data_IF_063049806945
#
_entry.id   IF_063049806945
#
_cell.length_a   1.000
_cell.length_b   1.000
_cell.length_c   1.000
_cell.angle_alpha   90.00
_cell.angle_beta   90.00
_cell.angle_gamma   90.00
#
_symmetry.space_group_name_H-M   'P 1'
#
loop_
_entity.id
_entity.type
_entity.pdbx_description
1 polymer ?
#
# COMPACT_ATOMS: atom_id res chain seq x y z
N UNK A 1 7.41 5.17 -7.63
CA UNK A 1 6.28 4.93 -6.87
C UNK A 1 6.57 6.17 -5.55
N UNK A 2 5.91 7.26 -5.44
CA UNK A 2 5.88 7.86 -4.46
C UNK A 2 5.60 7.41 -3.03
N UNK A 3 5.88 7.94 -2.07
CA UNK A 3 5.20 7.92 -0.62
C UNK A 3 4.27 9.35 -0.47
N UNK A 4 3.02 8.71 -0.24
CA UNK A 4 2.32 9.89 -0.49
C UNK A 4 1.41 10.06 1.05
N UNK A 5 1.69 9.71 2.31
CA UNK A 5 0.80 9.49 3.42
C UNK A 5 0.49 10.92 4.22
N UNK A 6 1.96 11.25 3.91
CA UNK A 6 1.62 12.94 4.20
C UNK A 6 0.43 13.58 4.00
N UNK A 7 -0.19 13.25 2.22
CA UNK A 7 -1.55 14.08 2.58
C UNK A 7 -2.60 13.51 3.06
N UNK A 8 -2.63 12.50 3.51
CA UNK A 8 -3.42 12.20 4.62
C UNK A 8 -3.47 12.98 5.86
N UNK A 9 -2.47 13.24 6.05
CA UNK A 9 -2.17 13.80 7.67
C UNK A 9 -1.77 15.19 7.69
N UNK A 10 -3.01 16.50 7.00
CA UNK A 10 -2.53 17.81 6.71
C UNK A 10 -2.21 18.75 7.76
N UNK A 11 -2.15 17.93 9.26
CA UNK A 11 -2.34 18.39 10.16
C UNK A 11 -0.87 18.54 10.43
N UNK A 12 -0.27 19.45 12.05
CA UNK A 12 0.26 19.23 12.90
C UNK A 12 0.58 17.52 13.32
N UNK A 13 1.01 16.97 13.24
CA UNK A 13 1.06 15.35 14.10
C UNK A 13 1.93 15.19 15.27
N UNK A 14 2.51 16.40 16.18
CA UNK A 14 2.97 15.91 17.34
C UNK A 14 2.06 15.47 18.11
N UNK A 15 0.89 15.47 18.00
CA UNK A 15 -0.48 15.22 18.97
C UNK A 15 -0.79 13.57 19.21
N UNK A 16 -0.55 13.17 17.85
CA UNK A 16 -0.68 12.12 17.16
C UNK A 16 0.50 11.45 18.09
N UNK A 17 1.80 12.08 17.72
CA UNK A 17 2.95 11.12 18.38
C UNK A 17 2.18 10.75 19.64
N UNK A 18 2.49 12.16 20.34
CA UNK A 18 2.26 12.03 22.11
C UNK A 18 1.14 11.20 22.61
N UNK A 19 0.47 11.03 21.36
CA UNK A 19 -0.72 9.73 22.36
C UNK A 19 -0.38 8.48 21.65
N UNK A 20 0.07 8.39 20.63
CA UNK A 20 1.01 7.26 20.30
C UNK A 20 2.41 7.01 20.27
N UNK A 21 3.24 6.65 21.61
CA UNK A 21 4.51 6.95 22.22
C UNK A 21 5.14 6.01 20.69
N UNK A 22 4.95 4.58 20.44
CA UNK A 22 5.34 3.59 20.13
C UNK A 22 5.14 3.74 18.10
N UNK A 23 5.10 4.90 17.77
CA UNK A 23 5.14 5.30 16.47
C UNK A 23 5.05 6.45 16.12
N UNK A 24 5.75 7.39 17.29
CA UNK A 24 6.34 8.47 17.29
C UNK A 24 7.70 8.64 16.42
N UNK A 25 7.70 7.27 16.13
CA UNK A 25 9.41 7.94 15.28
C UNK A 25 8.99 7.93 13.64
N UNK A 26 7.87 7.87 13.33
CA UNK A 26 7.24 7.95 11.59
C UNK A 26 6.53 9.02 11.54
N UNK A 27 5.82 9.64 12.37
CA UNK A 27 5.60 11.37 12.39
C UNK A 27 6.08 12.16 11.91
N UNK A 28 7.57 12.48 12.42
CA UNK A 28 8.55 13.66 11.52
C UNK A 28 8.74 13.36 10.40
N UNK A 29 8.89 12.03 9.61
CA UNK A 29 9.05 11.61 8.71
C UNK A 29 7.85 12.18 7.89
N UNK A 30 6.63 12.05 8.20
CA UNK A 30 5.65 12.52 7.72
C UNK A 30 5.47 14.38 7.49
N UNK A 31 5.60 15.03 8.43
CA UNK A 31 5.82 16.17 8.88
C UNK A 31 6.67 16.99 7.41
N UNK A 32 7.73 16.15 7.12
CA UNK A 32 8.73 16.62 6.41
C UNK A 32 8.33 16.39 5.14
N UNK A 33 7.25 15.16 4.75
CA UNK A 33 7.24 14.93 3.70
C UNK A 33 5.97 16.33 3.18
N UNK A 34 5.28 16.09 4.35
CA UNK A 34 3.88 17.10 3.65
C UNK A 34 4.54 18.46 3.80
N UNK A 35 5.73 19.19 4.10
CA UNK A 35 6.17 20.57 3.98
C UNK A 35 6.91 20.91 2.55
N UNK A 36 7.71 19.18 2.29
CA UNK A 36 7.66 19.51 1.04
C UNK A 36 6.61 18.90 -0.38
N UNK A 37 5.49 18.68 0.10
CA UNK A 37 4.48 18.40 -1.04
C UNK A 37 3.96 20.58 -1.01
N UNK A 38 3.47 20.72 -0.10
CA UNK A 38 3.41 22.02 0.28
C UNK A 38 4.20 23.32 -0.62
N UNK A 39 5.28 22.99 -0.13
CA UNK A 39 6.02 23.69 -1.26
C UNK A 39 6.41 23.67 -2.52
N UNK A 40 6.15 22.35 -3.11
CA UNK A 40 6.18 21.60 -4.39
C UNK A 40 5.13 22.87 -4.92
N UNK A 41 4.23 23.17 -4.64
CA UNK A 41 2.86 23.50 -5.13
C UNK A 41 2.62 25.10 -4.80
N UNK A 42 4.00 25.66 -4.18
CA UNK A 42 4.33 27.33 -3.54
C UNK A 42 3.33 27.48 -2.91
N UNK A 43 2.83 26.58 -1.78
CA UNK A 43 2.42 26.52 -0.46
C UNK A 43 3.45 26.60 0.54
N UNK A 44 3.25 27.22 2.27
CA UNK A 44 4.22 27.11 3.19
C UNK A 44 2.96 26.28 4.41
N UNK A 45 1.91 26.69 4.30
CA UNK A 45 0.77 26.26 4.96
C UNK A 45 -0.53 25.41 4.36
N UNK A 46 -1.20 24.40 4.92
CA UNK A 46 -2.48 24.24 4.43
C UNK A 46 -3.23 24.89 3.92
N UNK A 47 -4.23 24.89 2.89
CA UNK A 47 -5.23 25.92 2.36
C UNK A 47 -6.12 25.76 3.19
N UNK A 48 -6.59 27.25 3.87
CA UNK A 48 -8.06 27.38 4.54
C UNK A 48 -9.08 26.12 4.67
N UNK A 49 -9.17 26.19 3.67
CA UNK A 49 -10.62 25.13 3.28
C UNK A 49 -10.21 23.75 2.88
N UNK A 50 -11.00 23.09 3.38
CA UNK A 50 -11.02 21.53 2.35
C UNK A 50 -10.52 21.41 1.18
N UNK A 51 -11.56 21.81 0.13
CA UNK A 51 -11.55 21.95 -0.98
C UNK A 51 -10.74 22.53 -1.33
N UNK A 52 -10.18 23.93 -0.80
CA UNK A 52 -8.78 24.19 -1.16
C UNK A 52 -7.44 23.51 -1.19
N UNK A 53 -7.28 22.66 -0.13
CA UNK A 53 -6.52 21.74 0.04
C UNK A 53 -5.96 20.52 -0.62
N UNK A 54 -7.35 19.53 -0.77
CA UNK A 54 -7.64 19.13 -2.05
C UNK A 54 -7.07 19.86 -3.92
N UNK A 55 -7.75 20.39 -4.12
CA UNK A 55 -7.67 21.12 -5.33
C UNK A 55 -6.40 21.70 -5.91
N UNK A 56 -5.74 22.80 -4.56
CA UNK A 56 -4.44 23.13 -5.00
C UNK A 56 -3.35 22.35 -4.25
N UNK A 57 -3.35 21.11 -3.23
CA UNK A 57 -2.47 20.18 -3.01
C UNK A 57 -2.46 18.88 -3.36
N UNK A 58 -3.43 17.98 -2.76
CA UNK A 58 -3.62 17.04 -3.12
C UNK A 58 -3.86 16.15 -4.76
N UNK A 59 -4.92 16.83 -5.54
CA UNK A 59 -4.86 16.58 -6.89
C UNK A 59 -3.45 17.07 -7.73
N UNK A 60 -2.92 18.51 -7.57
CA UNK A 60 -2.03 18.91 -8.10
C UNK A 60 -0.61 18.05 -7.82
N UNK A 61 -0.97 17.48 -6.81
CA UNK A 61 0.46 16.52 -6.65
C UNK A 61 0.54 15.34 -7.11
N UNK A 62 -0.83 14.46 -7.13
CA UNK A 62 -1.14 13.21 -8.15
C UNK A 62 -0.65 13.63 -9.55
N UNK A 63 -1.58 14.48 -10.10
CA UNK A 63 -1.01 15.24 -11.66
C UNK A 63 0.22 15.52 -11.72
N UNK A 64 0.45 15.89 -10.81
CA UNK A 64 2.47 15.97 -11.21
C UNK A 64 3.37 14.78 -11.25
N UNK A 65 3.11 14.09 -10.42
CA UNK A 65 3.72 12.59 -9.94
C UNK A 65 3.46 11.62 -11.12
N UNK A 66 2.24 11.69 -11.27
CA UNK A 66 1.73 10.95 -12.44
C UNK A 66 2.53 11.27 -14.18
N UNK A 67 2.72 12.58 -14.55
CA UNK A 67 3.15 13.39 -15.34
C UNK A 67 4.51 13.25 -15.48
N UNK A 68 5.40 12.73 -14.19
CA UNK A 68 6.57 12.50 -13.95
C UNK A 68 7.27 10.71 -14.18
N UNK A 69 5.63 10.30 -14.82
CA UNK A 69 6.13 8.73 -14.74
C UNK A 69 5.82 7.78 -13.48
N UNK A 70 5.28 8.17 -12.58
CA UNK A 70 4.63 7.83 -11.41
C UNK A 70 3.33 6.41 -11.62
N UNK A 71 3.75 5.49 -11.35
CA UNK A 71 2.70 4.27 -12.05
C UNK A 71 1.78 3.51 -10.98
N UNK A 72 2.00 4.43 -9.22
CA UNK A 72 1.53 4.04 -8.44
C UNK A 72 1.82 4.79 -7.14
N UNK A 73 0.95 4.80 -5.82
CA UNK A 73 0.80 5.71 -5.12
C UNK A 73 1.37 4.39 -3.65
N UNK A 74 2.07 4.94 -2.75
CA UNK A 74 2.52 4.20 -2.14
C UNK A 74 2.17 4.45 -0.58
N UNK A 75 1.33 3.84 0.07
CA UNK A 75 1.04 4.56 1.47
C UNK A 75 1.51 3.54 2.74
N UNK A 76 2.51 3.68 3.41
CA UNK A 76 3.04 3.45 4.52
C UNK A 76 1.92 3.16 6.27
N UNK A 77 0.69 3.40 5.42
CA UNK A 77 -0.34 3.95 6.50
C UNK A 77 -0.34 2.95 7.79
N UNK A 78 -0.06 1.49 7.71
CA UNK A 78 0.10 0.67 8.37
C UNK A 78 0.83 0.89 9.41
N UNK A 79 2.25 1.63 9.41
CA UNK A 79 2.95 2.48 10.47
C UNK A 79 2.01 3.08 11.13
N UNK A 80 1.12 4.38 11.01
CA UNK A 80 0.70 4.94 11.19
C UNK A 80 -1.02 5.05 12.74
N UNK A 81 -1.22 3.78 11.31
CA UNK A 81 -2.53 3.45 11.95
C UNK A 81 -2.97 2.29 11.09
N UNK A 82 -4.34 1.95 11.89
CA UNK A 82 -4.84 0.42 11.19
C UNK A 82 -5.95 1.15 9.87
N UNK A 83 -5.76 -0.14 9.04
CA UNK A 83 -7.09 -0.33 7.76
C UNK A 83 -8.18 0.07 8.40
N UNK A 84 -9.01 0.20 9.29
CA UNK A 84 -10.01 0.54 9.39
C UNK A 84 -10.77 1.66 9.10
N UNK A 85 -11.02 2.33 7.75
CA UNK A 85 -11.32 3.32 7.20
C UNK A 85 -12.71 3.47 7.21
N UNK A 86 -13.62 4.19 7.57
CA UNK A 86 -15.07 4.69 7.43
C UNK A 86 -15.21 5.16 6.24
N UNK A 87 -16.55 5.90 6.04
CA UNK A 87 -17.17 6.35 4.75
C UNK A 87 -17.08 7.68 4.84
N UNK A 88 -16.47 9.00 5.37
CA UNK A 88 -17.44 9.99 5.92
C UNK A 88 -17.37 11.10 4.87
N UNK A 89 -18.62 12.15 4.67
CA UNK A 89 -19.12 12.61 3.51
C UNK A 89 -18.15 13.28 3.55
N UNK A 90 -18.06 14.50 2.10
CA UNK A 90 -17.16 15.53 2.16
C UNK A 90 -17.48 16.72 3.11
N UNK A 91 -18.90 16.88 3.40
CA UNK A 91 -19.28 17.53 4.40
C UNK A 91 -18.88 17.85 5.99
N UNK A 92 -18.70 16.38 6.28
CA UNK A 92 -18.10 15.96 7.62
C UNK A 92 -16.45 16.46 7.63
N UNK A 93 -15.93 15.84 6.56
CA UNK A 93 -14.91 16.04 6.42
C UNK A 93 -14.29 17.84 6.44
N UNK A 94 -15.11 18.11 5.63
CA UNK A 94 -14.83 19.55 5.56
C UNK A 94 -15.06 20.38 6.88
N UNK A 95 -16.30 20.08 7.96
CA UNK A 95 -16.32 20.76 9.05
C UNK A 95 -15.58 20.56 9.91
N UNK A 96 -14.38 18.99 9.92
CA UNK A 96 -13.41 18.59 10.86
C UNK A 96 -12.08 19.80 10.60
N UNK A 97 -12.10 20.08 8.83
CA UNK A 97 -10.87 20.72 8.09
C UNK A 97 -10.53 21.92 8.86
N UNK A 98 -11.61 22.79 8.52
CA UNK A 98 -12.43 24.10 8.87
C UNK A 98 -12.31 23.95 10.49
N UNK A 99 -12.49 23.03 11.07
CA UNK A 99 -12.52 23.49 12.69
C UNK A 99 -10.44 23.12 13.09
N UNK A 100 -10.27 22.57 12.36
CA UNK A 100 -8.41 22.28 13.02
C UNK A 100 -7.62 22.73 12.17
N UNK A 101 -7.85 23.59 10.94
CA UNK A 101 -6.43 24.15 10.11
C UNK A 101 -6.45 25.32 10.71
N UNK A 102 -5.07 25.40 10.71
CA UNK A 102 -3.84 26.16 11.36
C UNK A 102 -4.17 26.10 12.71
N UNK A 103 -4.24 25.16 13.44
CA UNK A 103 -4.29 24.37 15.12
C UNK A 103 -3.68 23.71 14.98
N UNK A 104 -3.24 23.45 16.57
CA UNK A 104 -2.29 22.17 16.93
C UNK A 104 -2.68 21.56 17.59
N UNK A 105 -3.01 20.17 17.72
CA UNK A 105 -3.13 19.23 18.04
C UNK A 105 -4.96 18.71 18.22
N UNK A 106 -5.67 18.51 16.63
CA UNK A 106 -6.06 17.80 16.59
C UNK A 106 -7.00 16.75 17.25
N UNK A 107 -8.70 16.96 17.82
CA UNK A 107 -9.09 15.53 18.62
C UNK A 107 -9.17 14.50 17.44
N UNK A 108 -8.40 13.07 18.44
CA UNK A 108 -8.13 12.16 17.55
C UNK A 108 -9.12 11.37 16.77
N UNK A 109 -10.33 11.88 17.39
CA UNK A 109 -11.62 10.84 16.64
C UNK A 109 -12.02 12.02 15.43
N UNK A 110 -11.44 13.10 15.24
CA UNK A 110 -12.16 14.27 14.53
C UNK A 110 -10.82 14.00 13.18
N UNK A 111 -9.67 13.81 13.86
CA UNK A 111 -8.79 13.73 12.76
C UNK A 111 -8.58 12.24 12.16
N UNK A 112 -9.12 11.59 12.60
CA UNK A 112 -9.15 10.25 12.13
C UNK A 112 -9.64 10.10 10.80
N UNK A 113 -11.45 10.73 11.35
CA UNK A 113 -12.43 10.38 10.09
C UNK A 113 -11.54 11.55 8.76
N UNK A 114 -10.77 12.28 9.09
CA UNK A 114 -10.46 13.80 8.29
C UNK A 114 -9.27 12.43 7.33
N UNK A 115 -8.61 11.63 8.00
CA UNK A 115 -7.73 11.16 7.50
C UNK A 115 -8.89 9.65 6.29
N UNK A 116 -9.67 9.24 6.79
CA UNK A 116 -10.43 8.29 6.16
C UNK A 116 -11.07 8.41 5.13
N UNK A 117 -11.40 10.34 5.13
CA UNK A 117 -11.94 10.78 3.74
C UNK A 117 -10.62 10.86 2.68
N UNK A 118 -9.60 11.95 3.43
CA UNK A 118 -8.46 11.88 2.31
C UNK A 118 -7.90 10.72 1.66
N UNK A 119 -7.90 9.33 2.36
CA UNK A 119 -7.61 8.40 1.76
C UNK A 119 -8.25 7.93 1.13
N UNK A 120 -9.26 8.01 0.95
CA UNK A 120 -10.52 7.94 0.03
C UNK A 120 -10.40 8.45 -1.41
N UNK A 121 -9.93 9.68 -0.68
CA UNK A 121 -10.22 10.89 -1.75
C UNK A 121 -8.95 10.52 -2.70
N UNK A 122 -7.82 10.21 -2.38
CA UNK A 122 -6.68 9.99 -2.96
C UNK A 122 -6.88 9.11 -3.81
N UNK A 123 -6.96 7.98 -3.69
CA UNK A 123 -7.42 6.61 -3.83
C UNK A 123 -8.56 6.40 -5.18
N UNK A 124 -9.61 7.28 -5.03
CA UNK A 124 -10.54 7.83 -6.28
C UNK A 124 -9.60 8.31 -7.32
N UNK A 125 -8.31 9.09 -6.73
CA UNK A 125 -7.87 10.19 -7.62
C UNK A 125 -6.57 9.66 -8.11
N UNK A 126 -6.05 8.21 -8.18
CA UNK A 126 -5.00 7.31 -8.22
C UNK A 126 -5.99 6.71 -9.32
N UNK A 127 -6.89 6.06 -9.51
CA UNK A 127 -8.10 5.39 -9.94
C UNK A 127 -7.83 6.08 -11.63
N UNK A 128 -8.21 7.56 -11.09
CA UNK A 128 -8.88 8.65 -12.53
C UNK A 128 -7.40 8.58 -13.03
N UNK A 129 -6.06 8.84 -12.26
CA UNK A 129 -4.91 8.94 -12.97
C UNK A 129 -4.25 7.44 -13.63
N UNK A 130 -5.06 6.52 -13.82
CA UNK A 130 -4.53 5.19 -13.65
C UNK A 130 -3.44 4.76 -13.38
N UNK A 131 -3.22 5.39 -11.65
CA UNK A 131 -2.10 4.85 -10.95
C UNK A 131 -2.43 3.97 -9.97
N UNK A 132 -1.79 2.90 -9.60
CA UNK A 132 -1.91 2.02 -8.49
C UNK A 132 -1.95 2.70 -7.13
N UNK A 133 -2.83 1.91 -5.97
CA UNK A 133 -3.02 2.33 -4.36
C UNK A 133 -1.98 1.01 -4.28
N UNK A 134 -0.51 1.58 -3.56
CA UNK A 134 0.25 0.68 -2.69
C UNK A 134 -0.07 0.65 -1.60
N UNK A 135 -0.56 -0.15 -0.63
CA UNK A 135 -0.46 -0.93 0.62
C UNK A 135 0.51 -1.55 1.57
N UNK A 136 1.05 -0.53 2.38
CA UNK A 136 1.75 -1.93 3.22
C UNK A 136 0.98 -2.23 4.27
N UNK A 137 1.06 -3.78 3.27
CA UNK A 137 0.22 -4.84 3.86
C UNK A 137 0.86 -6.20 4.75
N UNK A 138 1.69 -6.08 5.07
CA UNK A 138 2.61 -6.78 6.31
C UNK A 138 2.76 -6.20 7.49
N UNK A 139 2.65 -7.34 8.87
CA UNK A 139 3.08 -6.91 10.11
C UNK A 139 4.11 -6.75 10.22
N UNK A 140 4.84 -5.16 10.68
CA UNK A 140 5.85 -5.23 10.82
C UNK A 140 6.03 -5.82 12.70
N UNK A 141 7.24 -5.59 13.19
CA UNK A 141 8.55 -6.28 14.56
C UNK A 141 8.36 -4.79 15.13
N UNK A 142 7.95 -5.30 16.74
CA UNK A 142 7.47 -4.34 17.41
C UNK A 142 6.76 -3.72 18.09
N UNK A 143 6.31 -2.79 18.83
CA UNK A 143 5.34 -2.32 19.42
C UNK A 143 4.24 -1.66 18.93
N UNK A 144 4.93 -0.84 18.18
CA UNK A 144 4.26 0.38 17.05
C UNK A 144 3.70 -0.53 15.93
N UNK A 145 3.71 -1.43 15.70
CA UNK A 145 2.67 -2.38 14.69
C UNK A 145 1.36 -2.85 15.38
N UNK A 146 0.33 -2.57 14.82
CA UNK A 146 -0.81 -3.69 14.93
C UNK A 146 -1.18 -4.44 14.05
N UNK A 147 -1.06 -5.82 14.79
CA UNK A 147 -1.43 -7.16 13.79
C UNK A 147 -2.53 -7.07 13.08
N UNK A 148 -3.88 -6.63 14.32
CA UNK A 148 -4.88 -6.10 13.98
C UNK A 148 -5.63 -5.66 13.06
N UNK A 149 -4.69 -4.30 13.16
CA UNK A 149 -4.74 -3.14 12.70
C UNK A 149 -4.28 -3.68 10.62
N UNK A 150 -3.60 -4.62 10.68
CA UNK A 150 -3.40 -4.69 9.05
C UNK A 150 -3.86 -5.98 8.65
N UNK A 151 -5.04 -6.28 9.26
CA UNK A 151 -5.94 -7.23 8.53
C UNK A 151 -7.07 -6.66 6.90
N UNK A 152 -6.58 -7.00 5.63
CA UNK A 152 -7.08 -6.20 5.02
C UNK A 152 -8.14 -6.66 4.82
N UNK A 153 -9.10 -7.23 5.55
CA UNK A 153 -10.62 -7.79 5.70
C UNK A 153 -11.26 -6.20 6.06
N UNK A 154 -10.52 -5.70 6.88
CA UNK A 154 -10.68 -4.08 7.32
C UNK A 154 -11.12 -3.29 5.49
N UNK A 155 -10.30 -3.46 4.74
CA UNK A 155 -10.40 -2.89 3.57
C UNK A 155 -11.36 -3.23 2.35
N UNK A 156 -12.41 -4.44 2.55
CA UNK A 156 -12.83 -4.81 1.51
C UNK A 156 -14.21 -4.02 1.31
N UNK A 157 -14.98 -3.36 2.00
CA UNK A 157 -16.09 -2.34 1.64
C UNK A 157 -15.41 -1.75 0.88
N UNK A 158 -14.07 -0.82 0.94
CA UNK A 158 -13.56 0.14 0.08
C UNK A 158 -13.21 -0.28 -1.47
N UNK A 159 -13.10 -1.92 -1.01
CA UNK A 159 -12.83 -2.51 -2.95
C UNK A 159 -14.26 -2.90 -3.01
N UNK A 160 -15.39 -3.03 -2.63
CA UNK A 160 -16.53 -3.45 -3.44
C UNK A 160 -16.77 -1.76 -3.67
N UNK A 161 -16.45 -1.00 -3.01
CA UNK A 161 -17.19 0.74 -3.61
C UNK A 161 -17.28 1.03 -4.92
N UNK A 162 -18.20 1.28 -5.36
CA UNK A 162 -18.16 1.46 -6.93
C UNK A 162 -17.59 2.53 -7.29
N UNK A 163 -17.30 3.66 -6.37
CA UNK A 163 -16.56 4.28 -6.84
C UNK A 163 -14.42 3.96 -6.83
N UNK A 164 -14.48 2.73 -6.64
CA UNK A 164 -13.17 2.28 -6.93
C UNK A 164 -12.88 1.46 -7.70
N UNK A 165 -14.45 1.00 -8.70
CA UNK A 165 -13.77 -0.01 -9.73
C UNK A 165 -12.99 0.77 -10.52
N UNK A 166 -12.05 1.49 -10.83
CA UNK A 166 -11.08 1.93 -11.80
C UNK A 166 -9.82 2.12 -10.74
N UNK A 167 -9.35 2.22 -9.32
CA UNK A 167 -8.58 2.02 -8.73
C UNK A 167 -8.35 0.59 -8.41
N UNK A 168 -6.71 0.08 -8.82
CA UNK A 168 -6.01 -0.84 -8.75
C UNK A 168 -5.23 -0.95 -7.25
N UNK A 169 -5.92 -1.87 -6.41
CA UNK A 169 -5.31 -1.88 -4.84
C UNK A 169 -3.85 -2.77 -5.07
N UNK A 170 -2.85 -2.81 -4.89
CA UNK A 170 -1.78 -3.67 -4.83
C UNK A 170 -1.24 -3.72 -2.76
N UNK A 171 -1.54 -4.83 -2.49
CA UNK A 171 -1.19 -5.15 -1.15
C UNK A 171 -0.09 -5.81 -1.26
N UNK A 172 1.23 -4.74 -0.67
CA UNK A 172 2.17 -5.51 -0.85
C UNK A 172 2.71 -6.25 0.36
N UNK A 173 3.67 -7.05 0.12
CA UNK A 173 4.21 -7.89 1.14
C UNK A 173 3.29 -8.80 1.79
N UNK A 174 2.70 -9.49 0.93
CA UNK A 174 1.88 -10.63 0.53
C UNK A 174 0.70 -10.86 2.00
N UNK A 175 0.55 -9.33 2.59
CA UNK A 175 -0.89 -9.51 3.46
C UNK A 175 -0.29 -10.41 4.97
N UNK A 176 1.07 -10.74 5.07
CA UNK A 176 1.05 -11.76 6.49
C UNK A 176 0.97 -10.92 7.69
N UNK A 177 0.16 -11.64 8.73
CA UNK A 177 -0.06 -12.94 8.86
C UNK A 177 -1.01 -13.36 8.20
N UNK A 178 -1.92 -12.48 7.44
CA UNK A 178 -3.22 -12.92 6.90
C UNK A 178 -3.36 -13.39 5.32
N UNK A 179 -2.63 -14.24 5.12
CA UNK A 179 -2.41 -14.74 3.54
C UNK A 179 -3.13 -15.08 3.28
N UNK A 180 -4.10 -16.11 4.07
CA UNK A 180 -5.50 -16.73 3.25
C UNK A 180 -6.58 -15.73 3.53
N UNK A 181 -7.08 -14.90 3.89
CA UNK A 181 -8.01 -13.73 3.82
C UNK A 181 -7.37 -12.72 2.82
N UNK A 182 -5.99 -12.41 2.54
CA UNK A 182 -5.75 -11.84 0.86
C UNK A 182 -5.88 -12.88 -0.17
N UNK A 183 -5.52 -13.68 0.23
CA UNK A 183 -5.71 -14.82 -1.29
C UNK A 183 -7.13 -14.92 -1.58
N UNK A 184 -7.99 -14.34 -0.18
CA UNK A 184 -10.04 -14.51 -1.07
C UNK A 184 -10.20 -12.92 -1.36
N UNK A 185 -9.52 -12.01 -1.34
CA UNK A 185 -9.86 -10.86 -1.62
C UNK A 185 -9.02 -10.69 -2.68
N UNK A 186 -8.38 -11.32 -3.73
CA UNK A 186 -7.65 -11.71 -4.72
C UNK A 186 -9.03 -12.19 -5.71
N UNK A 187 -9.96 -12.30 -5.23
CA UNK A 187 -11.24 -12.25 -6.13
C UNK A 187 -12.15 -11.07 -6.03
N UNK A 188 -11.34 -9.98 -5.66
CA UNK A 188 -12.39 -8.60 -6.02
C UNK A 188 -11.26 -8.39 -7.39
N UNK A 189 -11.82 -7.75 -8.30
CA UNK A 189 -11.67 -7.65 -9.75
C UNK A 189 -10.46 -6.81 -9.47
N UNK A 190 -10.35 -5.75 -8.72
CA UNK A 190 -8.81 -4.43 -8.72
C UNK A 190 -8.23 -4.57 -7.30
N UNK A 191 -8.25 -6.11 -6.97
CA UNK A 191 -7.07 -6.10 -5.70
C UNK A 191 -5.96 -7.62 -6.53
N UNK A 192 -4.60 -6.82 -6.03
CA UNK A 192 -3.27 -7.61 -6.15
C UNK A 192 -2.64 -7.69 -5.18
N UNK A 193 -1.64 -8.63 -5.03
CA UNK A 193 -1.02 -8.69 -4.11
C UNK A 193 0.87 -8.57 -4.59
N UNK A 194 1.84 -8.60 -3.93
CA UNK A 194 3.03 -8.55 -4.35
C UNK A 194 4.35 -9.59 -3.21
N UNK A 195 4.87 -10.00 -3.57
CA UNK A 195 5.95 -10.77 -2.52
C UNK A 195 6.93 -10.05 -2.16
N UNK A 196 7.15 -8.92 -1.86
CA UNK A 196 7.85 -8.04 -1.42
C UNK A 196 8.15 -8.12 0.23
N UNK A 197 9.18 -7.77 0.30
CA UNK A 197 9.87 -8.02 1.99
C UNK A 197 9.31 -9.48 2.58
N UNK A 198 8.42 -10.12 2.32
CA UNK A 198 8.19 -11.37 2.99
C UNK A 198 8.87 -12.58 2.86
N UNK A 199 9.51 -12.23 0.96
CA UNK A 199 10.67 -13.70 0.59
C UNK A 199 12.11 -13.21 1.04
N UNK A 200 12.34 -12.06 2.07
CA UNK A 200 13.30 -12.07 3.10
C UNK A 200 12.76 -12.35 4.62
N UNK A 201 12.05 -12.46 5.26
CA UNK A 201 11.68 -13.45 6.53
C UNK A 201 11.17 -14.95 6.40
N UNK A 202 10.17 -14.76 5.66
CA UNK A 202 9.59 -16.25 5.15
C UNK A 202 10.29 -17.47 4.48
N UNK A 203 10.60 -18.32 4.74
CA UNK A 203 11.51 -19.64 4.07
C UNK A 203 10.96 -20.08 2.84
N UNK A 204 11.20 -20.03 2.19
CA UNK A 204 10.90 -20.65 0.49
C UNK A 204 9.93 -21.54 0.68
N UNK A 205 9.92 -22.82 1.14
CA UNK A 205 8.66 -23.53 1.79
C UNK A 205 7.81 -23.42 2.35
N UNK A 206 7.83 -22.79 2.71
CA UNK A 206 6.39 -21.36 3.27
C UNK A 206 6.12 -21.06 2.64
N UNK A 207 6.50 -20.35 2.58
CA UNK A 207 5.63 -19.22 1.26
C UNK A 207 5.65 -20.01 -0.13
N UNK A 208 6.35 -20.90 -0.66
CA UNK A 208 5.68 -21.87 -1.44
C UNK A 208 3.65 -22.88 -1.20
N UNK A 209 3.80 -22.87 -0.55
CA UNK A 209 2.50 -23.27 0.37
C UNK A 209 1.51 -22.50 0.03
N UNK A 210 1.91 -20.86 0.58
CA UNK A 210 0.87 -19.72 0.13
C UNK A 210 0.81 -19.21 -1.06
N UNK A 211 1.95 -19.27 -1.71
CA UNK A 211 1.95 -19.18 -3.41
C UNK A 211 1.48 -20.24 -4.21
N UNK A 212 1.06 -21.91 -3.85
CA UNK A 212 -0.20 -22.62 -4.28
C UNK A 212 -1.09 -22.27 -4.05
N UNK A 213 -1.83 -21.64 -3.34
CA UNK A 213 -2.91 -21.63 -3.28
C UNK A 213 -3.50 -20.44 -3.96
N UNK A 214 -2.67 -19.22 -4.16
CA UNK A 214 -2.57 -18.45 -4.80
C UNK A 214 -2.95 -18.53 -6.50
N UNK A 215 -2.05 -19.07 -6.64
CA UNK A 215 -1.84 -19.36 -8.13
C UNK A 215 -2.52 -20.37 -8.57
N UNK A 216 -2.85 -21.11 -7.81
CA UNK A 216 -4.51 -22.11 -8.00
C UNK A 216 -5.54 -21.46 -8.95
N UNK A 217 -5.76 -20.45 -7.89
CA UNK A 217 -7.01 -19.84 -8.55
C UNK A 217 -6.89 -18.39 -8.81
N UNK A 218 -5.83 -17.78 -8.79
CA UNK A 218 -5.79 -16.11 -9.29
C UNK A 218 -3.98 -16.22 -9.77
N UNK A 219 -3.43 -16.89 -10.93
CA UNK A 219 -1.97 -16.76 -10.92
C UNK A 219 -2.02 -15.14 -11.47
N UNK A 220 -2.55 -14.36 -12.15
CA UNK A 220 -2.70 -13.76 -12.73
C UNK A 220 -2.82 -12.05 -11.67
N UNK A 221 -2.75 -12.23 -10.75
CA UNK A 221 -2.84 -11.41 -9.70
C UNK A 221 -1.96 -10.89 -8.87
N UNK A 222 -0.36 -12.18 -8.86
CA UNK A 222 0.64 -12.08 -8.10
C UNK A 222 1.42 -11.34 -8.70
N UNK A 223 1.92 -10.94 -7.49
CA UNK A 223 3.71 -9.72 -8.52
C UNK A 223 4.52 -10.47 -7.74
N UNK A 224 6.05 -10.29 -8.51
CA UNK A 224 7.57 -10.00 -8.06
C UNK A 224 7.91 -8.94 -7.76
N UNK A 225 8.14 -8.83 -6.50
CA UNK A 225 8.73 -7.39 -5.64
C UNK A 225 9.71 -7.74 -4.89
N UNK A 226 10.73 -7.09 -4.22
CA UNK A 226 12.03 -7.38 -3.55
C UNK A 226 11.78 -6.44 -2.11
N UNK A 227 11.40 -5.71 -2.33
CA UNK A 227 11.73 -4.39 -1.17
C UNK A 227 13.02 -4.02 -1.06
N UNK A 228 13.84 -3.99 -1.65
CA UNK A 228 15.25 -3.94 -1.72
C UNK A 228 15.41 -2.73 -1.12
N UNK A 229 15.80 -2.71 0.35
CA UNK A 229 15.86 -1.29 0.75
C UNK A 229 17.12 -1.88 2.19
N UNK A 230 18.23 -0.93 2.40
CA UNK A 230 19.37 -0.67 3.27
C UNK A 230 18.77 -1.09 4.91
N UNK A 231 18.34 -2.28 4.93
CA UNK A 231 18.31 -2.69 6.23
C UNK A 231 18.50 -2.33 7.54
N UNK A 232 20.53 -2.37 7.31
CA UNK A 232 21.42 -2.65 8.34
C UNK A 232 22.43 -2.64 7.61
N UNK A 233 23.30 -1.92 8.58
CA UNK A 233 24.92 -1.99 7.77
C UNK A 233 25.38 -3.21 7.03
N UNK A 234 25.08 -4.43 7.43
CA UNK A 234 25.27 -5.86 7.13
C UNK A 234 24.36 -6.12 5.64
N UNK A 235 22.85 -5.87 5.58
CA UNK A 235 22.26 -6.10 4.83
C UNK A 235 21.80 -5.07 4.17
N UNK A 236 22.62 -4.40 2.94
CA UNK A 236 21.87 -3.13 2.51
C UNK A 236 21.16 -3.65 1.53
N UNK A 237 20.67 -2.69 -0.09
CA UNK A 237 19.48 -2.85 -0.68
C UNK A 237 19.76 -4.61 -2.32
N UNK A 238 21.04 -4.38 -2.25
CA UNK A 238 22.08 -5.08 -3.26
C UNK A 238 21.48 -6.76 -2.80
N UNK A 239 22.00 -6.86 -1.43
CA UNK A 239 22.13 -8.09 -1.06
C UNK A 239 20.30 -8.50 -0.42
N UNK A 240 19.93 -7.32 0.00
CA UNK A 240 18.44 -7.49 0.04
C UNK A 240 17.36 -7.88 -1.14
N UNK A 241 17.79 -7.71 -2.27
CA UNK A 241 17.29 -7.42 -3.58
C UNK A 241 17.65 -9.18 -4.19
N UNK A 242 18.62 -8.79 -3.99
CA UNK A 242 19.32 -10.73 -4.42
C UNK A 242 18.67 -11.48 -3.50
N UNK A 243 18.69 -11.55 -2.32
CA UNK A 243 17.88 -12.67 -1.71
C UNK A 243 16.85 -13.19 -1.68
N UNK A 244 16.00 -11.62 -1.92
CA UNK A 244 14.75 -11.81 -1.69
C UNK A 244 13.89 -12.53 -3.44
N UNK A 245 15.03 -11.87 -4.13
CA UNK A 245 14.78 -12.47 -5.55
C UNK A 245 15.21 -14.22 -5.66
N UNK A 246 16.12 -14.16 -4.91
CA UNK A 246 16.66 -15.57 -5.29
C UNK A 246 15.11 -16.95 -4.23
N UNK A 247 14.64 -16.41 -3.10
CA UNK A 247 13.96 -17.29 -2.41
C UNK A 247 12.44 -17.13 -2.72
N UNK A 248 11.87 -16.02 -3.58
CA UNK A 248 11.05 -15.81 -4.37
C UNK A 248 10.96 -16.99 -5.51
N UNK A 249 11.85 -17.28 -6.78
CA UNK A 249 12.14 -18.06 -7.27
C UNK A 249 12.26 -19.32 -6.88
N UNK A 250 12.87 -19.58 -5.49
CA UNK A 250 12.73 -21.21 -5.12
C UNK A 250 11.29 -21.33 -4.54
N UNK A 251 10.49 -20.66 -3.78
CA UNK A 251 9.34 -20.45 -3.67
C UNK A 251 8.42 -20.92 -5.01
N UNK A 252 8.88 -20.59 -5.92
CA UNK A 252 7.67 -20.63 -7.18
C UNK A 252 8.19 -21.48 -7.68
N UNK A 253 9.71 -22.19 -7.88
CA UNK A 253 9.69 -23.52 -8.43
C UNK A 253 9.17 -24.21 -7.65
N UNK A 254 9.07 -24.60 -5.87
CA UNK A 254 8.67 -25.50 -5.22
C UNK A 254 6.81 -25.42 -5.49
N UNK A 255 6.67 -24.58 -5.88
CA UNK A 255 5.22 -24.46 -5.65
C UNK A 255 4.56 -24.73 -7.04
N UNK A 256 5.15 -24.92 -8.46
CA UNK A 256 5.02 -25.02 -9.57
C UNK A 256 5.13 -26.20 -9.83
N UNK A 257 6.60 -27.09 -9.14
CA UNK A 257 6.28 -28.52 -9.13
C UNK A 257 5.49 -29.09 -8.12
N UNK A 258 5.20 -28.88 -7.28
CA UNK A 258 4.05 -29.43 -6.39
C UNK A 258 3.05 -29.57 -7.34
N UNK A 259 2.57 -28.41 -8.09
CA UNK A 259 0.89 -28.45 -8.82
C UNK A 259 1.66 -29.30 -10.54
N UNK A 260 2.95 -29.41 -10.76
CA UNK A 260 3.07 -30.11 -11.94
C UNK A 260 2.86 -31.66 -11.40
N UNK A 261 3.63 -32.13 -10.20
CA UNK A 261 3.20 -33.38 -9.66
C UNK A 261 1.87 -33.48 -9.63
N UNK A 262 1.13 -33.02 -9.11
CA UNK A 262 -0.51 -33.33 -8.64
C UNK A 262 -1.16 -33.39 -9.97
N UNK A 263 -0.33 -32.88 -11.05
CA UNK A 263 -1.21 -32.87 -12.48
C UNK A 263 -2.48 -31.98 -12.54
N UNK A 264 -1.76 -30.74 -11.72
CA UNK A 264 -2.81 -29.71 -12.32
C UNK A 264 -2.85 -28.73 -12.96
N UNK A 265 -1.35 -28.77 -12.99
CA UNK A 265 -1.39 -28.28 -14.75
C UNK A 265 -0.34 -28.50 -15.42
N UNK A 266 -0.02 -28.36 -16.66
CA UNK A 266 0.81 -28.96 -17.89
C UNK A 266 2.39 -27.80 -17.83
N UNK A 267 3.21 -28.54 -18.02
CA UNK A 267 4.90 -27.74 -17.83
C UNK A 267 4.73 -26.24 -18.80
N UNK A 268 3.86 -26.06 -20.14
CA UNK A 268 3.28 -25.04 -20.50
C UNK A 268 2.57 -23.66 -19.83
N UNK A 269 1.80 -24.33 -18.75
CA UNK A 269 0.79 -23.32 -18.21
C UNK A 269 1.58 -23.24 -16.54
N UNK A 270 2.85 -23.78 -16.05
CA UNK A 270 3.77 -23.52 -15.20
C UNK A 270 5.00 -22.73 -15.34
N UNK A 271 5.49 -22.60 -17.10
CA UNK A 271 5.74 -21.76 -17.49
C UNK A 271 5.17 -20.14 -17.38
N UNK A 272 4.25 -20.15 -17.88
CA UNK A 272 3.34 -19.12 -18.21
C UNK A 272 2.82 -18.30 -17.31
N UNK A 273 2.53 -19.26 -16.08
CA UNK A 273 2.42 -18.60 -14.33
C UNK A 273 3.85 -18.21 -13.87
N UNK A 274 4.68 -18.41 -14.35
CA UNK A 274 6.38 -18.16 -13.79
C UNK A 274 6.27 -17.16 -14.34
N UNK A 275 6.59 -16.68 -15.81
CA UNK A 275 6.76 -15.43 -16.61
C UNK A 275 5.55 -14.58 -15.76
N UNK A 276 4.27 -14.89 -15.82
CA UNK A 276 3.14 -14.21 -15.24
C UNK A 276 3.74 -13.20 -13.67
N UNK A 277 4.19 -14.11 -13.02
CA UNK A 277 4.82 -13.75 -11.86
C UNK A 277 5.55 -12.83 -11.99
N UNK A 278 6.57 -13.20 -12.38
CA UNK A 278 8.24 -12.70 -12.48
C UNK A 278 7.99 -11.23 -13.09
N UNK A 279 7.22 -11.14 -14.27
CA UNK A 279 6.93 -9.70 -14.97
C UNK A 279 5.72 -9.65 -15.71
N UNK A 280 4.99 -10.34 -15.96
CA UNK A 280 4.27 -10.18 -17.18
C UNK A 280 2.80 -9.26 -16.47
N UNK A 281 2.73 -9.75 -15.42
CA UNK A 281 1.44 -9.24 -14.17
C UNK A 281 1.82 -8.20 -13.97
N UNK A 282 2.68 -7.47 -13.90
CA UNK A 282 3.38 -6.17 -13.25
C UNK A 282 3.03 -5.72 -14.55
N UNK A 283 3.92 -5.74 -15.82
CA UNK A 283 3.68 -5.21 -16.75
C UNK A 283 2.48 -4.81 -17.42
N UNK A 284 1.62 -5.72 -17.54
CA UNK A 284 -0.05 -5.38 -17.92
C UNK A 284 -0.45 -4.52 -16.64
N UNK A 285 -0.06 -4.65 -15.26
CA UNK A 285 -1.08 -3.72 -14.38
C UNK A 285 -0.49 -2.10 -14.39
N UNK A 286 0.57 -1.82 -14.54
CA UNK A 286 1.13 -0.94 -14.27
C UNK A 286 1.21 -0.08 -16.09
N UNK A 287 0.43 -0.82 -16.88
CA UNK A 287 1.45 -0.43 -18.26
C UNK A 287 2.89 0.13 -18.75
N UNK A 288 3.51 -0.87 -18.35
CA UNK A 288 4.90 -0.69 -18.36
C UNK A 288 5.78 -2.17 -19.28
N UNK A 289 6.83 -1.96 -20.02
CA UNK A 289 7.19 -2.73 -21.04
C UNK A 289 7.45 -3.96 -20.11
#
# INVERSE_FOLDING_TARGET
VPYIDALVFPFDNSGLAAANPDRALFFPLEDKLRASYLAAVKLQTPPATLDGYLTQVVTPTLERQHSEGAVAEKFEIAYLRGFDFSDPSREEAAKVYARWVGKAHPDLADYKLLQDFLFRYIAAECGRLHMAVHLHGMSGAGSYFSIAGVNPLLLEPMFNAKRFRQTQFVMLHGGWPYVHELGALLQKPNVYLDLSQQSLVIPPRTLAGWLREWLEVFPDKVLFATDGYPFSDALGWEEAAYLASRNIRDALGIALSGMLRDREITRDRAAAIARGVLHDNAAKLYGIP
#
